data_IF_241503213213
#
_entry.id   IF_241503213213
#
_cell.length_a   1.000
_cell.length_b   1.000
_cell.length_c   1.000
_cell.angle_alpha   90.00
_cell.angle_beta   90.00
_cell.angle_gamma   90.00
#
_symmetry.space_group_name_H-M   'P 1'
#
loop_
_entity.id
_entity.type
_entity.pdbx_description
1 polymer ?
#
# COMPACT_ATOMS: atom_id res chain seq x y z
N UNK A 1 5.61 9.39 9.14
CA UNK A 1 4.50 8.81 8.95
C UNK A 1 4.09 8.95 9.97
N UNK A 2 4.24 8.29 11.19
CA UNK A 2 4.03 8.14 12.46
C UNK A 2 4.14 9.40 12.89
N UNK A 3 5.08 9.97 13.38
CA UNK A 3 5.96 11.57 13.63
C UNK A 3 5.07 12.53 13.28
N UNK A 4 4.96 12.79 12.49
CA UNK A 4 3.87 13.42 11.61
C UNK A 4 2.75 14.09 12.37
N UNK A 5 1.76 12.99 12.56
CA UNK A 5 0.54 12.68 12.66
C UNK A 5 -0.31 13.48 11.62
N UNK A 6 0.37 13.69 10.42
CA UNK A 6 -0.55 13.52 9.09
C UNK A 6 -1.28 12.41 8.81
N UNK A 7 -2.19 12.96 7.85
CA UNK A 7 -2.64 11.77 7.29
C UNK A 7 -1.54 11.37 6.05
N UNK A 8 -1.19 9.86 5.62
CA UNK A 8 -0.46 9.36 4.52
C UNK A 8 -0.44 9.84 3.47
N UNK A 9 -1.86 10.58 3.06
CA UNK A 9 -2.07 11.11 1.59
C UNK A 9 -1.43 12.64 1.90
N UNK A 10 -1.57 13.33 2.65
CA UNK A 10 -1.08 14.34 2.85
C UNK A 10 0.62 14.52 2.65
N UNK A 11 1.15 13.80 3.36
CA UNK A 11 2.38 13.31 3.20
C UNK A 11 2.64 13.19 1.62
N UNK A 12 2.12 12.34 0.95
CA UNK A 12 2.46 11.75 -0.20
C UNK A 12 2.36 13.32 -0.96
N UNK A 13 1.23 14.09 -0.95
CA UNK A 13 1.07 15.12 -1.66
C UNK A 13 2.08 15.99 -1.39
N UNK A 14 2.90 16.31 -0.39
CA UNK A 14 3.52 17.51 -0.16
C UNK A 14 5.33 17.17 -0.14
N UNK A 15 5.52 16.06 -1.12
CA UNK A 15 6.38 15.35 -2.68
C UNK A 15 6.17 15.45 -3.87
N UNK A 16 4.79 15.65 -3.98
CA UNK A 16 4.45 15.14 -5.37
C UNK A 16 4.12 16.19 -6.25
N UNK A 17 4.75 16.63 -6.93
CA UNK A 17 5.17 18.24 -7.95
C UNK A 17 4.67 17.32 -9.05
N UNK A 18 3.36 18.29 -9.84
CA UNK A 18 3.37 18.56 -11.50
C UNK A 18 4.42 18.43 -12.08
N UNK A 19 4.35 17.63 -12.83
CA UNK A 19 5.50 17.07 -14.22
C UNK A 19 6.79 16.36 -13.28
N UNK A 20 6.62 16.17 -12.28
CA UNK A 20 7.78 16.16 -11.23
C UNK A 20 8.45 14.24 -11.44
N UNK A 21 9.38 13.89 -10.89
CA UNK A 21 9.83 12.62 -11.04
C UNK A 21 8.97 11.53 -9.90
N UNK A 22 8.73 12.63 -8.91
CA UNK A 22 7.64 11.62 -8.04
C UNK A 22 6.48 11.26 -8.43
N UNK A 23 5.64 12.16 -8.99
CA UNK A 23 4.36 11.67 -10.07
C UNK A 23 4.61 10.72 -11.13
N UNK A 24 5.64 11.09 -11.72
CA UNK A 24 6.04 10.00 -12.73
C UNK A 24 6.08 8.41 -12.07
N UNK A 25 7.03 8.25 -11.08
CA UNK A 25 7.04 6.93 -10.15
C UNK A 25 5.66 6.91 -9.87
N UNK A 26 5.02 7.20 -9.41
CA UNK A 26 3.50 7.31 -8.51
C UNK A 26 2.60 6.62 -9.83
N UNK A 27 2.55 6.77 -11.10
CA UNK A 27 1.99 6.42 -11.95
C UNK A 27 2.17 5.36 -12.79
N UNK A 28 3.59 4.85 -12.42
CA UNK A 28 3.93 3.38 -13.36
C UNK A 28 4.01 2.65 -11.57
N UNK A 29 3.57 3.15 -10.52
CA UNK A 29 3.30 1.95 -9.46
C UNK A 29 1.79 1.79 -10.02
N UNK A 30 0.70 2.62 -10.17
CA UNK A 30 -0.74 2.50 -10.26
C UNK A 30 -0.61 1.78 -11.73
N UNK A 31 -0.21 1.96 -12.58
CA UNK A 31 -0.23 1.22 -13.90
C UNK A 31 0.13 -0.17 -13.43
N UNK A 32 1.09 -0.54 -12.41
CA UNK A 32 1.32 -2.03 -12.17
C UNK A 32 0.24 -2.40 -11.21
N UNK A 33 -0.50 -1.51 -10.45
CA UNK A 33 -1.96 -2.40 -9.59
C UNK A 33 -0.97 -2.04 -8.40
N UNK A 34 -0.17 -1.93 -8.06
CA UNK A 34 0.63 -2.16 -6.61
C UNK A 34 -0.18 -1.91 -5.45
N UNK A 35 -1.08 -0.78 -5.51
CA UNK A 35 -2.12 -0.65 -4.39
C UNK A 35 -2.67 -1.71 -4.23
N UNK A 36 -3.30 -2.42 -4.95
CA UNK A 36 -4.27 -3.54 -5.36
C UNK A 36 -3.69 -4.74 -5.01
N UNK A 37 -2.49 -5.08 -5.50
CA UNK A 37 -1.23 -6.54 -4.89
C UNK A 37 -1.68 -6.14 -3.49
N UNK A 38 -0.91 -5.14 -3.15
CA UNK A 38 -0.64 -5.34 -1.18
C UNK A 38 -2.03 -5.42 -0.34
N UNK A 39 -3.15 -4.79 -1.26
CA UNK A 39 -4.23 -5.39 -0.26
C UNK A 39 -4.76 -6.77 -0.22
N UNK A 40 -4.43 -6.97 -1.83
CA UNK A 40 -4.58 -8.29 -1.80
C UNK A 40 -3.48 -9.74 -1.26
N UNK A 41 -2.49 -9.47 -1.15
CA UNK A 41 -1.30 -9.87 -0.44
C UNK A 41 -1.92 -9.81 0.94
N UNK A 42 -1.90 -8.94 1.66
CA UNK A 42 -2.93 -8.73 3.33
C UNK A 42 -3.82 -9.71 3.32
N UNK A 43 -4.97 -9.77 2.81
CA UNK A 43 -6.03 -10.75 2.75
C UNK A 43 -5.53 -11.87 2.17
N UNK A 44 -4.66 -12.20 1.86
CA UNK A 44 -4.32 -13.56 1.26
C UNK A 44 -3.09 -14.31 2.46
N UNK A 45 -2.77 -13.43 3.16
CA UNK A 45 -1.70 -13.41 4.84
C UNK A 45 -3.20 -14.11 5.53
N UNK A 46 -4.03 -12.90 5.69
CA UNK A 46 -5.45 -13.40 6.82
C UNK A 46 -5.64 -14.14 6.68
N UNK A 47 -5.94 -14.88 5.39
CA UNK A 47 -6.93 -16.05 5.39
C UNK A 47 -5.98 -17.22 5.49
N UNK A 48 -5.07 -17.31 4.86
CA UNK A 48 -3.86 -18.64 4.99
C UNK A 48 -3.75 -18.41 6.82
N UNK A 49 -3.76 -17.39 7.60
CA UNK A 49 -3.47 -17.68 8.90
C UNK A 49 -4.43 -18.23 9.76
N UNK A 50 -5.81 -18.42 9.31
CA UNK A 50 -6.74 -18.55 9.64
C UNK A 50 -7.21 -19.94 9.47
N UNK A 51 -7.10 -20.50 7.96
CA UNK A 51 -6.37 -21.79 7.62
C UNK A 51 -5.66 -22.85 8.76
N UNK A 52 -4.46 -21.90 8.65
CA UNK A 52 -3.21 -22.82 9.82
C UNK A 52 -4.01 -22.94 10.75
N UNK A 53 -4.76 -21.95 11.80
CA UNK A 53 -5.50 -22.13 13.20
C UNK A 53 -6.41 -22.87 13.20
N UNK A 54 -6.93 -23.46 11.73
CA UNK A 54 -8.30 -24.16 11.79
C UNK A 54 -7.91 -25.78 11.84
N UNK A 55 -6.19 -25.86 11.10
CA UNK A 55 -5.96 -27.13 11.17
C UNK A 55 -5.56 -27.60 11.84
N UNK A 56 -5.01 -26.99 13.08
CA UNK A 56 -4.61 -27.31 14.89
C UNK A 56 -5.59 -27.80 15.49
N UNK A 57 -6.96 -27.56 15.10
CA UNK A 57 -7.88 -28.23 15.89
C UNK A 57 -7.91 -29.47 15.61
#
# INVERSE_FOLDING_TARGET
LRDSGEHPVKLREAVTSPAGTTISAIRELENHGVRAALLAALEAARDRARQIAEQQL
#
